data_IF_964712070760
#
_entry.id   IF_964712070760
#
_cell.length_a   1.000
_cell.length_b   1.000
_cell.length_c   1.000
_cell.angle_alpha   90.00
_cell.angle_beta   90.00
_cell.angle_gamma   90.00
#
_symmetry.space_group_name_H-M   'P 1'
#
loop_
_entity.id
_entity.type
_entity.pdbx_description
1 polymer ?
#
# COMPACT_ATOMS: atom_id res chain seq x y z
N UNK A 1 -2.09 -14.38 -16.73
CA UNK A 1 -0.72 -13.76 -15.94
C UNK A 1 -0.36 -12.28 -16.22
N UNK A 2 -1.84 -11.72 -17.04
CA UNK A 2 -1.35 -9.85 -16.68
C UNK A 2 -2.24 -9.19 -15.32
N UNK A 3 -3.08 -9.74 -14.57
CA UNK A 3 -2.79 -9.40 -13.30
C UNK A 3 -2.07 -9.17 -12.27
N UNK A 4 -1.06 -9.97 -11.95
CA UNK A 4 -0.40 -9.96 -10.95
C UNK A 4 0.57 -9.07 -11.38
N UNK A 5 1.18 -8.88 -13.15
CA UNK A 5 2.16 -7.49 -13.18
C UNK A 5 1.11 -6.65 -13.11
N UNK A 6 0.04 -6.38 -13.11
CA UNK A 6 -0.35 -4.93 -12.64
C UNK A 6 -1.14 -4.96 -11.47
N UNK A 7 -1.34 -5.94 -10.49
CA UNK A 7 -1.16 -5.47 -9.36
C UNK A 7 0.35 -4.82 -8.82
N UNK A 8 1.65 -5.80 -9.19
CA UNK A 8 2.58 -5.43 -8.98
C UNK A 8 3.10 -3.88 -9.48
N UNK A 9 2.96 -3.52 -10.66
CA UNK A 9 2.72 -2.36 -10.79
C UNK A 9 1.94 -1.53 -9.68
N UNK A 10 0.77 -1.56 -9.66
CA UNK A 10 -0.41 -0.43 -9.20
C UNK A 10 0.59 -0.25 -7.79
N UNK A 11 1.25 -1.77 -6.71
CA UNK A 11 1.68 -1.73 -5.52
C UNK A 11 2.71 -0.64 -5.69
N UNK A 12 3.78 -0.49 -6.84
CA UNK A 12 4.76 0.44 -6.84
C UNK A 12 4.05 1.92 -6.82
N UNK A 13 3.28 2.43 -7.78
CA UNK A 13 2.29 3.42 -7.12
C UNK A 13 1.64 3.64 -6.05
N UNK A 14 1.77 2.67 -5.21
CA UNK A 14 0.68 3.26 -3.76
C UNK A 14 2.16 3.79 -3.24
N UNK A 15 2.98 2.69 -2.81
CA UNK A 15 4.02 2.93 -2.60
C UNK A 15 4.89 4.69 -2.41
N UNK A 16 4.98 4.87 -3.82
CA UNK A 16 5.11 6.07 -4.42
C UNK A 16 4.20 7.44 -3.61
N UNK A 17 2.75 7.48 -4.09
CA UNK A 17 2.10 7.88 -3.19
C UNK A 17 2.49 8.41 -1.89
N UNK A 18 2.04 6.61 -0.78
CA UNK A 18 2.14 7.01 0.36
C UNK A 18 4.47 8.09 1.01
N UNK A 19 5.32 7.40 0.32
CA UNK A 19 6.29 8.37 0.38
C UNK A 19 5.92 9.70 0.10
N UNK A 20 5.63 10.30 -0.88
CA UNK A 20 5.42 11.66 -1.06
C UNK A 20 4.18 12.68 0.10
N UNK A 21 3.36 11.24 0.31
CA UNK A 21 2.75 11.87 1.70
C UNK A 21 3.04 11.67 3.10
N UNK A 22 4.28 11.46 3.38
CA UNK A 22 5.09 10.83 4.35
C UNK A 22 5.91 11.95 4.34
N UNK A 23 6.58 12.58 2.89
CA UNK A 23 7.59 13.55 2.66
C UNK A 23 6.14 15.18 3.31
N UNK A 24 5.49 15.37 2.63
CA UNK A 24 4.21 16.13 3.00
C UNK A 24 4.12 16.31 4.43
N UNK A 25 4.00 15.25 4.95
CA UNK A 25 3.30 15.42 6.26
C UNK A 25 4.77 15.27 7.47
N UNK A 26 5.89 15.20 7.06
CA UNK A 26 7.04 15.46 7.72
C UNK A 26 7.29 17.37 7.41
N UNK A 27 7.67 17.50 6.62
CA UNK A 27 7.73 19.08 6.28
C UNK A 27 7.06 20.13 6.66
N UNK A 28 5.38 19.45 6.62
CA UNK A 28 4.34 20.25 7.22
C UNK A 28 4.34 20.48 8.45
N UNK A 29 4.77 18.72 9.22
CA UNK A 29 5.14 18.51 10.84
C UNK A 29 5.80 19.73 11.41
N UNK A 30 7.11 19.73 10.68
CA UNK A 30 7.93 20.94 11.29
C UNK A 30 7.50 22.13 11.89
N UNK A 31 6.88 23.37 10.98
CA UNK A 31 6.44 24.75 11.67
C UNK A 31 5.31 24.05 12.98
N UNK A 32 4.69 23.08 12.27
CA UNK A 32 3.45 22.79 13.88
C UNK A 32 3.76 22.26 14.86
N UNK A 33 5.10 21.84 15.00
CA UNK A 33 5.76 21.46 15.84
C UNK A 33 5.29 22.44 17.27
N UNK A 34 5.18 23.52 17.40
CA UNK A 34 5.40 24.80 18.39
C UNK A 34 3.66 24.52 18.73
N UNK A 35 2.84 24.39 17.76
CA UNK A 35 0.72 23.91 17.72
C UNK A 35 0.32 22.68 18.41
N UNK A 36 1.91 21.65 18.65
CA UNK A 36 1.25 20.22 19.35
C UNK A 36 0.83 19.33 18.20
N UNK A 37 0.28 19.84 17.10
CA UNK A 37 -0.16 18.94 15.89
C UNK A 37 1.16 18.43 15.26
N UNK A 38 1.95 19.21 15.27
CA UNK A 38 3.16 19.03 14.54
C UNK A 38 3.99 17.66 14.94
N UNK A 39 3.99 17.36 15.96
CA UNK A 39 4.64 15.88 16.60
C UNK A 39 3.37 14.53 16.13
N UNK A 40 2.40 14.47 15.83
CA UNK A 40 1.49 13.23 15.37
C UNK A 40 1.71 13.72 13.75
N UNK A 41 1.65 14.89 13.05
CA UNK A 41 2.11 14.78 11.77
C UNK A 41 3.79 13.96 11.23
N UNK A 42 4.80 14.24 12.35
CA UNK A 42 6.24 13.67 11.88
C UNK A 42 5.87 12.17 12.01
N UNK A 43 5.58 11.99 13.19
CA UNK A 43 4.80 10.34 13.74
C UNK A 43 4.47 9.60 11.99
N UNK A 44 3.13 10.27 12.10
CA UNK A 44 2.47 9.45 10.94
C UNK A 44 2.83 9.38 9.48
N UNK A 45 4.00 10.61 9.57
CA UNK A 45 5.00 10.34 8.48
C UNK A 45 6.22 9.30 8.29
N UNK A 46 6.18 8.93 9.44
CA UNK A 46 7.53 7.99 10.00
C UNK A 46 6.87 6.56 9.63
N UNK A 47 5.43 6.48 10.07
CA UNK A 47 5.03 5.13 9.53
C UNK A 47 4.99 5.10 8.32
N UNK A 48 4.24 6.16 7.78
CA UNK A 48 3.87 5.80 5.79
C UNK A 48 5.33 5.74 5.18
N UNK A 49 6.54 6.10 5.67
CA UNK A 49 7.98 5.31 5.22
C UNK A 49 8.06 3.84 5.75
N UNK A 50 8.06 3.63 6.54
CA UNK A 50 7.87 1.93 7.23
C UNK A 50 6.88 1.27 6.19
N UNK A 51 5.54 1.95 6.56
CA UNK A 51 4.49 1.21 5.67
C UNK A 51 5.19 0.68 4.22
N UNK A 52 5.50 1.94 3.54
CA UNK A 52 6.10 2.06 2.54
C UNK A 52 7.65 0.96 2.11
N UNK A 53 8.29 0.79 2.93
CA UNK A 53 9.17 -0.17 3.13
C UNK A 53 8.72 -1.49 3.33
N UNK A 54 8.01 -1.77 3.94
CA UNK A 54 7.28 -2.71 4.53
C UNK A 54 6.69 -3.38 2.73
N UNK A 55 5.98 -2.86 1.80
CA UNK A 55 5.22 -2.57 1.06
C UNK A 55 6.06 -2.62 -0.31
N UNK A 56 7.36 -1.90 0.07
CA UNK A 56 8.03 -2.73 -1.10
C UNK A 56 8.75 -4.13 -0.86
N UNK A 57 8.95 -4.70 0.22
CA UNK A 57 9.46 -6.28 0.39
C UNK A 57 8.35 -7.00 -0.15
N UNK A 58 7.33 -6.47 0.17
CA UNK A 58 5.98 -7.63 -0.08
C UNK A 58 6.05 -7.50 -1.76
N UNK A 59 6.39 -6.19 -2.43
CA UNK A 59 6.50 -6.22 -3.79
C UNK A 59 7.18 -7.68 -4.10
N UNK A 60 8.63 -7.18 -3.72
CA UNK A 60 9.25 -8.47 -4.38
C UNK A 60 9.70 -9.49 -3.73
N UNK A 61 8.39 -9.70 -3.03
CA UNK A 61 8.42 -11.35 -2.32
C UNK A 61 6.52 -11.68 -3.42
N UNK A 62 5.73 -10.88 -3.99
CA UNK A 62 5.18 -11.25 -4.56
C UNK A 62 6.07 -11.31 -6.63
N UNK A 63 6.72 -10.59 -6.70
CA UNK A 63 7.48 -11.02 -7.95
C UNK A 63 8.08 -12.50 -7.44
N UNK A 64 8.56 -12.80 -6.97
CA UNK A 64 9.25 -14.43 -6.30
C UNK A 64 8.58 -15.40 -6.18
N UNK A 65 6.68 -14.64 -6.08
CA UNK A 65 5.80 -15.71 -5.16
C UNK A 65 4.45 -15.11 -5.87
N UNK A 66 4.38 -15.23 -6.98
CA UNK A 66 2.73 -14.43 -7.35
C UNK A 66 1.30 -15.14 -6.50
N UNK A 67 1.52 -16.00 -6.00
CA UNK A 67 0.21 -16.50 -5.37
C UNK A 67 0.07 -16.01 -3.97
N UNK A 68 1.36 -15.56 -3.75
CA UNK A 68 0.75 -14.76 -2.01
C UNK A 68 -0.33 -13.52 -2.26
N UNK A 69 -0.32 -12.64 -3.31
CA UNK A 69 -0.69 -11.35 -3.60
C UNK A 69 -2.49 -11.58 -3.29
N UNK A 70 -2.84 -12.60 -3.46
CA UNK A 70 -4.40 -12.95 -3.00
C UNK A 70 -4.61 -12.86 -1.52
N UNK A 71 -4.18 -13.68 -0.90
CA UNK A 71 -4.39 -14.18 0.72
C UNK A 71 -3.72 -12.73 1.55
N UNK A 72 -3.08 -12.36 0.98
CA UNK A 72 -2.29 -10.92 2.00
C UNK A 72 -3.56 -10.25 1.56
N UNK A 73 -3.56 -9.46 0.95
CA UNK A 73 -4.97 -8.66 0.34
C UNK A 73 -6.12 -8.92 0.79
N UNK A 74 -6.51 -10.08 0.97
CA UNK A 74 -7.61 -10.59 1.84
C UNK A 74 -7.69 -10.58 3.43
N UNK A 75 -6.51 -10.94 3.81
CA UNK A 75 -6.41 -10.03 5.32
C UNK A 75 -6.34 -8.97 5.50
N UNK A 76 -6.51 -7.76 5.11
CA UNK A 76 -5.32 -6.85 4.89
C UNK A 76 -6.47 -5.95 4.84
N UNK A 77 -7.74 -5.93 4.85
CA UNK A 77 -8.93 -5.05 4.58
C UNK A 77 -9.27 -4.44 5.74
N UNK A 78 -8.88 -5.15 7.19
CA UNK A 78 -9.31 -4.36 8.01
C UNK A 78 -7.75 -3.26 8.78
N UNK A 79 -6.86 -3.54 8.28
CA UNK A 79 -5.61 -3.09 8.23
C UNK A 79 -5.72 -1.32 7.63
N UNK A 80 -6.59 -1.68 6.30
CA UNK A 80 -6.52 -0.55 5.47
C UNK A 80 -7.90 0.68 5.72
N UNK A 81 -9.12 -0.12 6.12
CA UNK A 81 -10.11 0.90 6.81
C UNK A 81 -9.61 1.05 8.26
N UNK A 82 -8.23 0.75 9.27
CA UNK A 82 -8.43 1.37 10.13
C UNK A 82 -7.15 2.55 9.91
N UNK A 83 -6.65 2.08 8.42
CA UNK A 83 -5.70 3.29 8.13
C UNK A 83 -6.00 4.36 7.54
N UNK A 84 -7.80 4.00 6.37
CA UNK A 84 -8.37 4.96 6.23
C UNK A 84 -8.64 6.20 7.37
N UNK A 85 -8.97 5.62 8.21
CA UNK A 85 -9.98 6.11 9.86
C UNK A 85 -8.91 7.35 9.89
N UNK A 86 -7.69 6.68 10.51
CA UNK A 86 -6.50 7.65 11.01
C UNK A 86 -6.30 8.87 10.04
N UNK A 87 -6.23 8.57 8.21
CA UNK A 87 -5.43 9.50 7.45
C UNK A 87 -6.79 10.22 7.11
N UNK A 88 -8.18 10.03 7.76
CA UNK A 88 -9.59 10.97 7.18
C UNK A 88 -9.14 12.03 8.85
N UNK A 89 -8.39 11.54 9.85
CA UNK A 89 -8.49 12.40 11.18
C UNK A 89 -6.91 13.05 11.14
N UNK A 90 -5.89 12.51 10.73
CA UNK A 90 -4.41 12.91 10.68
C UNK A 90 -4.04 13.68 9.43
N UNK A 91 -4.43 12.87 8.20
CA UNK A 91 -4.02 12.81 6.67
C UNK A 91 -4.12 13.83 6.10
N UNK A 92 -5.79 14.23 6.49
CA UNK A 92 -6.39 15.52 5.69
C UNK A 92 -6.53 14.88 4.53
N UNK A 93 -7.06 15.19 3.33
CA UNK A 93 -7.54 14.74 2.06
C UNK A 93 -6.78 13.99 1.50
N UNK A 94 -5.47 14.68 1.69
CA UNK A 94 -4.77 13.90 0.98
C UNK A 94 -4.16 12.02 1.24
N UNK A 95 -4.07 12.04 2.25
CA UNK A 95 -4.03 10.97 3.08
C UNK A 95 -5.03 9.53 2.50
N UNK A 96 -6.42 10.51 2.68
CA UNK A 96 -7.57 9.97 2.30
C UNK A 96 -7.54 9.35 1.19
N UNK A 97 -7.39 10.19 -0.05
CA UNK A 97 -7.26 10.17 -1.26
C UNK A 97 -6.21 8.55 -1.19
N UNK A 98 -5.32 8.60 -1.18
CA UNK A 98 -4.22 7.78 -0.89
C UNK A 98 -4.92 6.43 -0.38
N UNK A 99 -5.40 5.98 0.67
CA UNK A 99 -6.26 4.67 1.30
C UNK A 99 -7.14 4.53 0.28
N UNK A 100 -7.70 5.68 0.03
CA UNK A 100 -8.97 5.09 -1.19
C UNK A 100 -8.39 4.20 -2.27
N UNK A 101 -7.21 4.54 -2.63
CA UNK A 101 -6.48 4.13 -3.72
C UNK A 101 -6.18 2.58 -3.56
N UNK A 102 -5.19 2.54 -1.60
CA UNK A 102 -5.39 1.51 -1.40
C UNK A 102 -6.37 0.37 -1.74
N UNK A 103 -7.31 0.69 -1.19
CA UNK A 103 -8.86 -0.17 -1.69
C UNK A 103 -9.40 -0.37 -2.69
N UNK A 104 -8.86 0.64 -3.70
CA UNK A 104 -9.73 0.13 -5.25
C UNK A 104 -8.16 -1.04 -5.70
N UNK A 105 -6.76 -0.93 -5.12
CA UNK A 105 -6.14 -1.64 -5.10
C UNK A 105 -6.51 -3.31 -4.82
N UNK A 106 -6.54 -3.13 -4.00
CA UNK A 106 -7.59 -4.62 -2.75
C UNK A 106 -8.96 -4.93 -3.93
N UNK A 107 -9.61 -4.27 -4.27
CA UNK A 107 -10.77 -4.23 -5.22
C UNK A 107 -10.58 -4.73 -6.56
N UNK A 108 -9.52 -4.44 -7.12
CA UNK A 108 -8.72 -5.61 -8.45
C UNK A 108 -8.15 -6.91 -7.92
N UNK A 109 -7.57 -6.87 -7.18
CA UNK A 109 -6.85 -8.02 -6.20
C UNK A 109 -8.01 -8.84 -6.58
N UNK A 110 -9.02 -9.14 -5.38
CA UNK A 110 -10.58 -9.82 -5.67
C UNK A 110 -11.14 -9.84 -6.34
N UNK A 111 -11.75 -9.04 -7.49
CA UNK A 111 -11.93 -9.23 -8.71
C UNK A 111 -11.24 -10.11 -9.78
N UNK A 112 -9.90 -10.52 -9.66
CA UNK A 112 -8.87 -11.53 -10.02
C UNK A 112 -8.27 -12.31 -9.37
N UNK A 113 -8.86 -12.78 -8.60
CA UNK A 113 -8.77 -13.88 -7.40
C UNK A 113 -8.47 -14.99 -8.24
N UNK A 114 -9.51 -15.12 -9.07
CA UNK A 114 -9.10 -16.61 -10.00
C UNK A 114 -8.14 -16.97 -10.58
N UNK A 115 -7.60 -15.81 -11.29
CA UNK A 115 -6.37 -15.29 -11.87
C UNK A 115 -5.21 -15.70 -11.04
N UNK A 116 -5.37 -15.22 -10.17
CA UNK A 116 -3.94 -14.89 -8.97
C UNK A 116 -3.79 -16.32 -7.94
N UNK A 117 -4.90 -17.16 -8.23
CA UNK A 117 -5.02 -18.44 -7.14
C UNK A 117 -4.63 -19.79 -8.56
N UNK A 118 -4.74 -19.29 -9.85
CA UNK A 118 -4.16 -20.45 -10.84
C UNK A 118 -2.98 -20.57 -10.72
N UNK A 119 -2.27 -19.65 -10.77
CA UNK A 119 -0.63 -19.88 -10.53
C UNK A 119 -0.38 -20.55 -9.56
N UNK A 120 -1.08 -21.16 -8.53
CA UNK A 120 -0.96 -22.17 -7.56
C UNK A 120 -0.70 -23.42 -7.85
N UNK A 121 -2.08 -23.51 -8.75
CA UNK A 121 -2.24 -25.11 -9.35
C UNK A 121 -1.17 -25.44 -10.82
N UNK A 122 -0.67 -24.30 -10.83
CA UNK A 122 -0.05 -24.65 -12.35
C UNK A 122 1.43 -25.05 -12.23
N UNK A 123 2.43 -24.54 -11.43
CA UNK A 123 3.64 -24.84 -11.05
C UNK A 123 4.75 -23.95 -12.12
N UNK A 124 3.80 -23.23 -12.97
CA UNK A 124 4.32 -22.55 -13.96
C UNK A 124 5.66 -21.97 -14.09
N UNK A 125 7.12 -21.91 -13.89
CA UNK A 125 8.18 -21.12 -13.95
C UNK A 125 8.59 -20.04 -14.53
N UNK A 126 8.80 -19.15 -14.01
CA UNK A 126 9.40 -17.47 -14.35
C UNK A 126 9.88 -17.42 -15.60
N UNK A 127 9.56 -16.46 -16.44
CA UNK A 127 9.77 -16.67 -17.81
C UNK A 127 9.97 -14.76 -17.59
N UNK A 128 10.83 -14.38 -17.90
CA UNK A 128 11.48 -12.63 -18.50
C UNK A 128 10.83 -11.44 -17.79
N UNK A 129 11.84 -11.20 -17.11
CA UNK A 129 11.48 -9.81 -16.13
C UNK A 129 13.15 -9.43 -17.62
#
# INVERSE_FOLDING_TARGET
MNAAKTVIRRLYFSVVIWIIIASLQILIGLPLLLVGYGVSMILCGGWNIYASVTRMRAIDAYKAHPELIYPTFEADLNHMLIFLGINLIFGGVIGVIASVYDLVLRDYVMKHRDELMTVNADGGVYGEL
#
